data_IF_765874311855
#
_entry.id   IF_765874311855
#
_cell.length_a   1.000
_cell.length_b   1.000
_cell.length_c   1.000
_cell.angle_alpha   90.00
_cell.angle_beta   90.00
_cell.angle_gamma   90.00
#
_symmetry.space_group_name_H-M   'P 1'
#
loop_
_entity.id
_entity.type
_entity.pdbx_description
1 polymer ?
#
# COMPACT_ATOMS: atom_id res chain seq x y z
N UNK A 1 2.00 0.93 -28.31
CA UNK A 1 1.21 1.30 -27.72
C UNK A 1 1.51 2.70 -27.41
N UNK A 2 0.72 3.48 -27.41
CA UNK A 2 0.57 5.11 -27.55
C UNK A 2 0.94 5.26 -25.42
N UNK A 3 2.03 5.52 -25.29
CA UNK A 3 2.13 5.96 -23.65
C UNK A 3 0.91 7.14 -23.33
N UNK A 4 0.34 7.91 -24.12
CA UNK A 4 -0.61 8.83 -23.54
C UNK A 4 -2.32 7.85 -23.58
N UNK A 5 -2.37 7.12 -24.26
CA UNK A 5 -3.66 6.03 -24.09
C UNK A 5 -3.32 5.08 -23.27
N UNK A 6 -2.48 4.46 -22.65
CA UNK A 6 -2.46 4.09 -21.36
C UNK A 6 -2.91 5.10 -19.92
N UNK A 7 -1.75 6.29 -20.11
CA UNK A 7 -2.14 7.28 -19.13
C UNK A 7 -3.60 7.59 -18.82
N UNK A 8 -4.57 7.74 -20.48
CA UNK A 8 -5.84 8.03 -20.07
C UNK A 8 -6.75 6.77 -19.57
N UNK A 9 -6.30 5.47 -19.99
CA UNK A 9 -6.91 4.28 -19.23
C UNK A 9 -6.69 4.30 -18.12
N UNK A 10 -5.40 4.29 -17.15
CA UNK A 10 -4.91 4.68 -15.77
C UNK A 10 -5.96 5.33 -15.17
N UNK A 11 -6.46 7.00 -15.64
CA UNK A 11 -6.82 7.68 -15.09
C UNK A 11 -8.54 7.37 -14.93
N UNK A 12 -8.87 6.86 -16.24
CA UNK A 12 -9.99 6.35 -16.11
C UNK A 12 -10.51 5.64 -14.98
N UNK A 13 -10.13 4.44 -14.75
CA UNK A 13 -9.65 3.22 -14.01
C UNK A 13 -9.81 3.77 -12.74
N UNK A 14 -8.80 5.26 -12.55
CA UNK A 14 -8.65 5.39 -11.06
C UNK A 14 -10.48 6.16 -10.41
N UNK A 15 -10.88 7.26 -11.70
CA UNK A 15 -12.54 7.51 -11.53
C UNK A 15 -13.48 6.47 -11.25
N UNK A 16 -13.19 5.12 -11.86
CA UNK A 16 -14.03 3.87 -11.67
C UNK A 16 -13.78 3.61 -10.15
N UNK A 17 -12.55 3.56 -9.69
CA UNK A 17 -12.08 2.91 -8.30
C UNK A 17 -12.74 3.51 -7.01
N UNK A 18 -12.76 4.98 -7.49
CA UNK A 18 -13.30 6.25 -6.47
C UNK A 18 -14.55 5.71 -6.55
N UNK A 19 -15.44 6.06 -7.93
CA UNK A 19 -16.65 5.33 -7.66
C UNK A 19 -17.40 4.18 -7.05
N UNK A 20 -16.63 3.02 -7.25
CA UNK A 20 -16.36 2.06 -5.94
C UNK A 20 -16.99 2.01 -5.01
N UNK A 21 -15.66 2.73 -4.67
CA UNK A 21 -15.15 2.85 -3.06
C UNK A 21 -16.36 3.70 -2.33
N UNK A 22 -17.06 5.00 -2.63
CA UNK A 22 -17.63 5.72 -2.08
C UNK A 22 -19.30 4.71 -2.37
N UNK A 23 -19.33 4.07 -3.50
CA UNK A 23 -20.43 3.25 -3.19
C UNK A 23 -20.44 2.03 -2.26
N UNK A 24 -19.39 1.49 -2.03
CA UNK A 24 -19.15 0.32 -1.08
C UNK A 24 -19.28 1.23 0.07
N UNK A 25 -18.69 2.46 0.72
CA UNK A 25 -18.95 2.76 1.82
C UNK A 25 -20.59 3.76 2.20
N UNK A 26 -21.05 3.69 0.82
CA UNK A 26 -22.83 4.25 1.20
C UNK A 26 -23.42 2.56 1.37
N UNK A 27 -23.13 1.64 0.71
CA UNK A 27 -23.70 0.43 1.01
C UNK A 27 -23.38 0.09 2.14
N UNK A 28 -22.16 0.26 2.87
CA UNK A 28 -21.77 -0.65 4.24
C UNK A 28 -22.78 -0.02 5.38
N UNK A 29 -22.91 1.85 5.00
CA UNK A 29 -23.88 2.53 6.05
C UNK A 29 -25.50 2.22 6.00
N UNK A 30 -25.86 1.75 4.62
CA UNK A 30 -27.02 1.35 4.73
C UNK A 30 -27.50 0.00 5.32
N UNK A 31 -26.02 -1.26 4.94
CA UNK A 31 -26.63 -2.38 5.96
C UNK A 31 -26.45 -2.49 7.03
N UNK A 32 -25.42 -1.40 7.93
CA UNK A 32 -25.32 -1.68 8.99
C UNK A 32 -26.51 -0.66 9.44
N UNK A 33 -26.96 0.52 9.46
CA UNK A 33 -28.35 0.87 9.64
C UNK A 33 -29.09 -0.25 9.96
N UNK A 34 -29.62 -0.95 8.69
CA UNK A 34 -31.06 -1.67 8.28
C UNK A 34 -30.54 -2.99 9.76
N UNK A 35 -29.35 -3.30 9.89
CA UNK A 35 -29.17 -4.20 10.93
C UNK A 35 -28.95 -3.88 12.41
N UNK A 36 -28.76 -3.02 12.68
CA UNK A 36 -29.16 -2.23 13.45
C UNK A 36 -31.10 -1.95 14.07
N UNK A 37 -31.59 -1.70 12.78
CA UNK A 37 -32.81 -1.44 12.81
C UNK A 37 -33.45 -2.84 13.40
N UNK A 38 -32.90 -3.38 12.42
CA UNK A 38 -33.87 -5.37 12.76
C UNK A 38 -33.01 -5.66 14.21
N UNK A 39 -32.26 -5.41 14.58
CA UNK A 39 -32.05 -5.68 15.98
C UNK A 39 -32.90 -5.24 16.98
N UNK A 40 -32.67 -3.92 17.28
CA UNK A 40 -33.52 -3.09 18.13
C UNK A 40 -34.80 -3.27 17.40
N UNK A 41 -35.79 -3.77 16.93
CA UNK A 41 -37.04 -3.94 16.45
C UNK A 41 -36.84 -5.68 16.99
N UNK A 42 -36.23 -6.57 16.64
CA UNK A 42 -36.07 -7.86 17.24
C UNK A 42 -36.07 -7.76 19.29
N UNK A 43 -35.29 -7.06 19.74
CA UNK A 43 -34.99 -6.94 20.88
C UNK A 43 -36.08 -6.36 21.51
N UNK A 44 -36.75 -5.47 21.19
CA UNK A 44 -37.66 -4.95 21.66
C UNK A 44 -39.39 -5.59 21.58
N UNK A 45 -39.75 -6.86 21.18
CA UNK A 45 -40.91 -7.82 20.83
C UNK A 45 -41.31 -8.18 22.23
N UNK A 46 -40.25 -8.10 22.94
CA UNK A 46 -40.54 -9.35 24.41
C UNK A 46 -41.45 -7.58 25.38
N UNK A 47 -42.40 -6.70 25.04
CA UNK A 47 -43.08 -5.87 25.51
C UNK A 47 -44.56 -5.99 24.75
N UNK A 48 -45.15 -6.11 25.26
CA UNK A 48 -47.21 -5.92 24.47
C UNK A 48 -47.37 -4.92 24.89
N UNK A 49 -47.97 -4.76 23.83
CA UNK A 49 -49.06 -3.97 23.04
C UNK A 49 -49.44 -3.30 21.47
N UNK A 50 -50.72 -3.20 21.35
CA UNK A 50 -50.96 -3.04 19.96
C UNK A 50 -49.93 -1.54 19.28
N UNK A 51 -49.15 -0.71 20.47
CA UNK A 51 -48.58 0.05 20.01
C UNK A 51 -47.52 -0.64 19.19
N UNK A 52 -46.88 -1.43 19.74
CA UNK A 52 -45.55 -2.18 19.04
C UNK A 52 -45.32 -2.11 17.42
N UNK A 53 -46.46 -1.99 17.13
CA UNK A 53 -46.52 -1.92 15.13
C UNK A 53 -46.09 -0.73 15.07
N UNK A 54 -46.24 0.31 15.86
CA UNK A 54 -45.59 1.46 15.62
C UNK A 54 -44.28 2.04 15.59
N UNK A 55 -43.33 0.39 16.32
CA UNK A 55 -41.77 0.95 16.33
C UNK A 55 -41.03 0.77 15.61
N UNK A 56 -41.76 0.68 14.47
CA UNK A 56 -40.42 0.83 13.36
C UNK A 56 -40.69 2.35 12.65
N UNK A 57 -40.35 3.02 14.24
CA UNK A 57 -40.44 4.96 13.92
C UNK A 57 -39.02 4.93 13.22
N UNK A 58 -38.82 5.14 12.21
CA UNK A 58 -37.30 5.77 11.61
C UNK A 58 -37.05 6.60 12.69
N UNK A 59 -35.70 6.06 13.79
CA UNK A 59 -35.22 7.55 14.38
C UNK A 59 -33.75 8.28 13.67
N UNK A 60 -34.28 9.34 13.06
CA UNK A 60 -32.94 10.04 12.37
C UNK A 60 -31.71 10.41 13.04
N UNK A 61 -32.04 9.94 14.35
CA UNK A 61 -31.01 10.39 15.76
C UNK A 61 -29.73 8.83 15.44
N UNK A 62 -30.60 7.97 15.86
CA UNK A 62 -29.80 6.80 15.45
C UNK A 62 -29.29 6.63 14.09
N UNK A 63 -30.31 6.93 12.62
CA UNK A 63 -29.32 7.25 11.80
C UNK A 63 -28.42 7.65 11.53
N UNK A 64 -28.02 8.69 11.79
CA UNK A 64 -27.47 9.58 11.72
C UNK A 64 -25.77 9.69 12.41
N UNK A 65 -25.92 8.91 13.49
CA UNK A 65 -25.23 8.99 14.92
C UNK A 65 -24.48 7.54 13.77
N UNK A 66 -24.97 6.18 13.59
CA UNK A 66 -24.66 5.55 13.27
C UNK A 66 -23.26 5.65 11.65
N UNK A 67 -24.32 6.92 11.17
CA UNK A 67 -23.66 7.15 9.36
C UNK A 67 -22.25 7.62 9.83
N UNK A 68 -22.23 8.66 10.85
CA UNK A 68 -21.37 9.55 11.38
C UNK A 68 -20.41 8.63 11.81
N UNK A 69 -20.60 7.02 12.18
CA UNK A 69 -19.40 6.66 13.35
C UNK A 69 -18.95 5.32 12.48
N UNK A 70 -19.66 4.90 10.89
CA UNK A 70 -19.02 4.60 10.35
C UNK A 70 -17.95 5.03 9.42
N UNK A 71 -18.83 6.12 8.97
CA UNK A 71 -17.45 7.14 7.62
C UNK A 71 -16.35 8.00 9.10
N UNK A 72 -16.75 7.93 10.02
CA UNK A 72 -15.88 8.67 11.10
C UNK A 72 -14.62 7.13 11.25
N UNK A 73 -14.84 5.97 11.36
CA UNK A 73 -14.14 4.62 11.42
C UNK A 73 -13.36 4.79 9.80
N UNK A 74 -13.87 4.60 9.06
CA UNK A 74 -13.28 4.45 7.15
C UNK A 74 -12.22 6.02 7.44
N UNK A 75 -13.12 7.25 8.04
CA UNK A 75 -12.15 7.85 7.42
C UNK A 75 -10.67 8.04 8.25
N UNK A 76 -11.45 7.81 9.79
CA UNK A 76 -9.58 7.61 10.19
C UNK A 76 -9.03 6.50 9.72
N UNK A 77 -9.35 5.18 9.58
CA UNK A 77 -8.61 3.88 9.11
C UNK A 77 -7.73 4.30 7.86
N UNK A 78 -8.73 5.25 6.82
CA UNK A 78 -8.17 6.00 5.32
C UNK A 78 -6.83 6.60 5.73
N UNK A 79 -6.80 7.88 7.06
CA UNK A 79 -6.03 8.90 7.37
C UNK A 79 -4.87 8.00 7.98
N UNK A 80 -5.14 6.92 8.66
CA UNK A 80 -3.96 6.32 9.26
C UNK A 80 -3.29 5.19 8.21
N UNK A 81 -3.71 4.41 7.75
CA UNK A 81 -3.09 3.91 6.20
C UNK A 81 -2.07 4.99 5.24
N UNK A 82 -2.72 6.35 5.38
CA UNK A 82 -2.09 7.39 4.07
C UNK A 82 -0.98 7.88 5.24
N UNK A 83 -1.17 7.96 6.41
CA UNK A 83 0.06 8.35 7.78
C UNK A 83 1.18 7.35 7.67
N UNK A 84 0.42 6.05 7.62
CA UNK A 84 1.45 4.58 7.94
C UNK A 84 2.91 4.86 6.47
N UNK A 85 2.36 5.16 5.15
CA UNK A 85 2.93 5.30 3.85
C UNK A 85 3.75 6.10 4.06
N UNK A 86 3.99 7.20 4.70
CA UNK A 86 4.30 8.53 4.51
C UNK A 86 6.23 8.27 4.95
N UNK A 87 6.42 7.10 5.68
CA UNK A 87 7.55 6.90 5.93
C UNK A 87 8.87 6.61 5.03
N UNK A 88 8.31 7.06 3.50
CA UNK A 88 9.12 6.39 2.49
C UNK A 88 9.68 5.15 2.08
N UNK A 89 10.76 4.68 1.49
CA UNK A 89 11.04 3.60 0.87
C UNK A 89 11.41 3.04 1.69
N UNK A 90 11.92 2.96 2.90
CA UNK A 90 12.64 2.57 4.21
C UNK A 90 11.06 1.37 4.49
N UNK A 91 10.23 2.00 5.23
CA UNK A 91 8.48 1.33 5.58
C UNK A 91 8.42 0.38 4.60
N UNK A 92 8.34 0.71 2.93
CA UNK A 92 7.69 -0.55 2.81
C UNK A 92 8.88 -1.38 2.61
N UNK A 93 10.00 -1.47 2.82
CA UNK A 93 10.77 -2.98 2.83
C UNK A 93 10.46 -3.52 3.79
N UNK A 94 10.39 -2.56 5.18
CA UNK A 94 10.21 -2.94 6.65
C UNK A 94 8.68 -3.97 6.77
N UNK A 95 7.88 -3.59 5.80
CA UNK A 95 6.52 -4.09 5.55
C UNK A 95 6.72 -5.49 4.94
N UNK A 96 7.57 -5.12 4.17
CA UNK A 96 7.26 -6.46 3.50
C UNK A 96 8.74 -7.31 4.08
N UNK A 97 9.09 -7.53 5.05
CA UNK A 97 9.82 -8.29 6.33
C UNK A 97 11.29 -8.39 5.72
N UNK A 98 11.89 -7.39 5.18
CA UNK A 98 12.95 -6.57 4.06
C UNK A 98 13.91 -6.56 5.47
N UNK A 99 15.39 -7.62 5.73
CA UNK A 99 16.45 -6.80 6.60
C UNK A 99 17.06 -6.04 5.75
N UNK A 100 17.36 -4.61 6.62
CA UNK A 100 18.33 -3.75 5.99
C UNK A 100 19.68 -4.85 6.22
N UNK A 101 20.68 -4.96 4.94
CA UNK A 101 21.87 -4.77 4.43
C UNK A 101 22.71 -3.86 5.09
N UNK A 102 24.01 -4.24 5.45
CA UNK A 102 25.09 -3.42 6.35
C UNK A 102 26.35 -3.69 5.67
N UNK A 103 27.34 -2.87 5.47
CA UNK A 103 28.64 -3.14 4.62
C UNK A 103 29.68 -3.60 5.14
N UNK A 104 29.32 -4.46 6.90
CA UNK A 104 30.08 -5.08 7.13
C UNK A 104 29.57 -6.68 7.12
N UNK A 105 28.54 -6.99 6.22
CA UNK A 105 28.23 -8.52 6.44
C UNK A 105 29.14 -9.05 6.17
N UNK A 106 28.90 -11.07 6.49
CA UNK A 106 29.92 -11.66 5.92
C UNK A 106 29.66 -12.58 4.79
N UNK A 107 28.81 -12.20 4.31
CA UNK A 107 27.86 -12.87 3.25
C UNK A 107 28.51 -12.39 2.18
N UNK A 108 29.28 -13.24 1.20
CA UNK A 108 29.73 -12.72 -0.30
C UNK A 108 28.66 -12.45 -1.34
N UNK A 109 27.23 -12.77 -1.29
CA UNK A 109 26.28 -12.29 -1.70
C UNK A 109 26.05 -11.18 -1.51
N UNK A 110 25.83 -10.78 -0.24
CA UNK A 110 25.25 -9.50 0.31
C UNK A 110 26.42 -8.34 0.24
N UNK A 111 27.56 -8.98 0.02
CA UNK A 111 28.84 -7.64 0.10
C UNK A 111 28.59 -7.61 -1.85
N UNK A 112 28.54 -8.47 -2.55
CA UNK A 112 28.70 -8.58 -4.02
C UNK A 112 26.95 -7.55 -4.56
N UNK A 113 25.64 -7.56 -3.57
CA UNK A 113 24.78 -6.57 -4.35
C UNK A 113 24.88 -5.48 -3.46
N UNK A 114 25.68 -5.02 -2.42
CA UNK A 114 26.05 -4.21 -1.84
C UNK A 114 26.88 -2.96 -2.91
N UNK A 115 28.20 -3.51 -3.36
CA UNK A 115 29.00 -3.02 -4.06
C UNK A 115 28.63 -2.59 -5.68
N UNK A 116 27.17 -3.68 -6.27
CA UNK A 116 27.03 -3.07 -7.14
C UNK A 116 25.53 -1.84 -7.10
N UNK A 117 25.01 -1.87 -6.38
CA UNK A 117 24.66 -0.61 -5.80
C UNK A 117 25.25 0.60 -5.83
N UNK A 118 26.51 0.04 -4.89
CA UNK A 118 27.41 1.30 -4.52
C UNK A 118 27.71 2.08 -6.28
N UNK A 119 28.11 1.48 -6.92
CA UNK A 119 28.99 1.39 -8.39
C UNK A 119 27.60 2.13 -9.24
N UNK A 120 26.52 1.53 -8.98
CA UNK A 120 25.03 2.39 -9.69
C UNK A 120 24.98 3.69 -9.28
N UNK A 121 24.95 4.06 -8.17
CA UNK A 121 25.05 5.30 -7.38
C UNK A 121 26.20 6.14 -8.07
N UNK A 122 26.84 5.88 -7.60
CA UNK A 122 27.99 6.45 -8.59
C UNK A 122 28.04 7.16 -9.79
N UNK A 123 27.61 6.05 -10.55
CA UNK A 123 27.48 5.75 -11.81
C UNK A 123 26.31 7.23 -12.47
N UNK A 124 25.57 7.05 -11.62
CA UNK A 124 23.88 7.75 -11.49
C UNK A 124 24.26 9.08 -11.03
N UNK A 125 25.19 9.59 -9.68
CA UNK A 125 25.30 10.48 -9.27
C UNK A 125 24.39 10.71 -8.53
N UNK A 126 23.87 9.61 -7.91
CA UNK A 126 22.89 9.97 -6.82
C UNK A 126 23.27 9.23 -5.32
N UNK A 127 23.01 9.70 -3.90
CA UNK A 127 23.15 8.92 -2.83
C UNK A 127 22.95 7.86 -2.57
N UNK A 128 23.91 6.69 -2.26
CA UNK A 128 23.58 4.95 -2.64
C UNK A 128 22.69 4.88 -1.57
N UNK A 129 21.40 3.98 -2.31
CA UNK A 129 20.13 3.99 -1.40
C UNK A 129 20.83 2.72 -0.73
N UNK A 130 19.76 2.53 0.09
CA UNK A 130 19.91 1.84 1.30
C UNK A 130 19.19 0.09 0.74
N UNK A 131 19.61 -0.73 0.63
CA UNK A 131 19.40 -2.32 0.07
C UNK A 131 19.15 -2.54 1.95
N UNK A 132 17.69 -3.34 1.51
CA UNK A 132 16.98 -4.93 2.06
C UNK A 132 17.20 -5.65 1.23
N UNK A 133 17.33 -6.83 1.91
CA UNK A 133 17.01 -8.29 1.80
C UNK A 133 16.08 -9.06 2.20
N UNK A 134 15.20 -9.48 1.36
CA UNK A 134 13.79 -10.35 1.57
C UNK A 134 14.43 -11.73 1.65
N UNK A 135 14.12 -12.51 2.63
CA UNK A 135 14.55 -13.99 2.77
C UNK A 135 13.44 -14.95 1.91
N UNK A 136 13.07 -14.36 0.65
CA UNK A 136 12.50 -15.22 -0.36
C UNK A 136 13.47 -15.54 -1.49
N UNK A 137 12.77 -17.25 -2.09
CA UNK A 137 13.61 -17.71 -3.11
C UNK A 137 13.23 -17.37 -4.28
N UNK A 138 12.03 -16.37 -4.53
CA UNK A 138 12.38 -15.93 -5.82
C UNK A 138 13.01 -14.97 -6.08
N UNK A 139 13.55 -14.57 -7.44
CA UNK A 139 14.35 -13.50 -7.96
C UNK A 139 13.77 -12.36 -8.46
N UNK A 140 13.33 -11.11 -7.22
CA UNK A 140 12.69 -10.31 -7.66
C UNK A 140 13.49 -9.26 -7.06
N UNK A 141 13.70 -7.86 -7.48
CA UNK A 141 14.45 -6.59 -6.92
C UNK A 141 13.10 -5.78 -7.12
N UNK A 142 13.55 -4.28 -6.43
CA UNK A 142 12.02 -3.38 -6.74
C UNK A 142 13.21 -2.13 -5.66
N UNK A 143 12.76 -0.76 -6.97
CA UNK A 143 13.40 0.56 -5.97
C UNK A 143 11.81 0.68 -5.68
N UNK A 144 11.95 1.67 -4.73
CA UNK A 144 10.86 2.33 -3.31
C UNK A 144 10.96 3.48 -2.94
N UNK A 145 10.44 4.95 -3.33
CA UNK A 145 10.81 6.35 -2.26
C UNK A 145 10.32 6.75 -3.38
N UNK A 146 9.81 8.14 -2.43
CA UNK A 146 8.89 9.38 -3.00
C UNK A 146 10.30 10.35 -3.38
N UNK A 147 11.28 9.95 -3.95
CA UNK A 147 12.45 10.97 -4.34
C UNK A 147 13.86 9.99 -3.91
N UNK A 148 14.51 10.73 -4.77
CA UNK A 148 15.98 9.73 -4.91
C UNK A 148 16.63 10.04 -3.52
N UNK A 149 16.18 11.24 -3.18
CA UNK A 149 16.68 10.90 -1.26
C UNK A 149 16.48 9.91 -0.53
N UNK A 150 15.31 9.50 -0.46
CA UNK A 150 14.35 8.20 -0.15
C UNK A 150 14.61 7.37 -0.36
N UNK A 151 14.87 7.11 -1.63
CA UNK A 151 15.31 5.87 -2.25
C UNK A 151 15.79 4.47 -1.23
N UNK A 152 14.93 3.84 -1.49
CA UNK A 152 15.67 2.08 -1.24
C UNK A 152 15.70 1.49 -2.25
N UNK A 153 16.60 -0.21 -2.21
CA UNK A 153 16.25 -1.27 -3.23
C UNK A 153 16.39 -1.94 -2.23
N UNK A 154 15.50 -3.06 -2.71
CA UNK A 154 14.87 -4.07 -2.07
C UNK A 154 15.58 -5.39 -2.77
N UNK A 155 15.88 -6.20 -3.13
CA UNK A 155 16.27 -7.41 -3.39
C UNK A 155 16.31 -8.69 -2.54
N UNK A 156 15.28 -10.17 -3.32
CA UNK A 156 15.29 -10.82 -2.71
C UNK A 156 16.59 -12.22 -2.61
N UNK A 157 16.55 -13.08 -1.22
CA UNK A 157 17.71 -13.99 -1.18
C UNK A 157 18.07 -14.63 -2.71
N UNK A 158 17.22 -15.28 -3.56
CA UNK A 158 17.05 -15.97 -4.80
C UNK A 158 17.38 -14.72 -6.07
N UNK A 159 17.31 -13.71 -5.67
CA UNK A 159 18.08 -12.61 -6.79
C UNK A 159 19.91 -12.32 -6.11
N UNK A 160 20.36 -12.75 -5.22
CA UNK A 160 21.56 -12.70 -5.01
C UNK A 160 22.60 -13.90 -4.60
N UNK A 161 21.38 -15.36 -4.98
CA UNK A 161 21.98 -16.35 -4.80
C UNK A 161 22.17 -17.01 -6.17
N UNK A 162 21.47 -16.45 -7.12
CA UNK A 162 21.05 -17.24 -8.23
C UNK A 162 21.60 -16.17 -9.81
N UNK A 163 21.47 -15.22 -9.45
CA UNK A 163 22.35 -14.22 -10.48
C UNK A 163 23.76 -14.13 -10.48
N UNK A 164 24.02 -14.39 -11.76
CA UNK A 164 25.48 -13.58 -11.54
C UNK A 164 25.83 -12.53 -11.51
N UNK A 165 27.19 -11.44 -11.21
CA UNK A 165 27.09 -10.26 -10.96
C UNK A 165 26.93 -9.61 -11.82
N UNK A 166 26.81 -9.66 -13.15
CA UNK A 166 26.56 -8.97 -14.56
C UNK A 166 24.86 -8.88 -15.05
N UNK A 167 24.17 -9.93 -14.29
CA UNK A 167 22.72 -10.56 -14.52
C UNK A 167 22.25 -9.40 -12.81
N UNK A 168 23.20 -9.19 -11.88
CA UNK A 168 22.47 -8.49 -10.99
C UNK A 168 23.28 -6.79 -11.35
N UNK A 169 24.11 -6.62 -12.03
CA UNK A 169 24.50 -5.20 -12.29
C UNK A 169 23.17 -4.88 -13.03
N UNK A 170 22.55 -5.71 -14.49
CA UNK A 170 21.51 -5.34 -15.29
C UNK A 170 20.62 -5.26 -14.23
N UNK A 171 19.84 -6.22 -13.66
CA UNK A 171 18.38 -6.16 -12.49
C UNK A 171 18.74 -4.44 -12.26
N UNK A 172 20.12 -4.04 -11.14
CA UNK A 172 20.11 -3.16 -10.49
C UNK A 172 20.03 -1.84 -11.31
N UNK A 173 20.97 -1.83 -12.45
CA UNK A 173 20.62 -0.71 -13.33
C UNK A 173 19.14 -0.28 -13.93
N UNK A 174 18.62 -1.15 -13.94
CA UNK A 174 17.15 -1.31 -14.29
C UNK A 174 16.45 -0.67 -12.97
N UNK A 175 16.33 -0.78 -11.70
CA UNK A 175 15.56 -0.30 -10.95
C UNK A 175 16.34 1.02 -10.98
N UNK A 176 17.82 1.37 -10.81
CA UNK A 176 18.13 2.85 -10.76
C UNK A 176 17.16 3.75 -12.02
N UNK A 177 16.85 3.17 -12.87
CA UNK A 177 16.06 4.07 -14.03
C UNK A 177 14.86 4.39 -13.48
N UNK A 178 14.33 3.63 -12.55
CA UNK A 178 13.38 3.75 -11.80
C UNK A 178 13.28 5.00 -10.90
N UNK A 179 14.18 4.90 -9.94
CA UNK A 179 14.76 5.95 -8.77
C UNK A 179 15.02 7.39 -9.81
N UNK A 180 15.84 7.18 -10.60
CA UNK A 180 15.76 8.39 -11.74
C UNK A 180 14.80 8.90 -12.34
N UNK A 181 14.31 8.30 -12.84
CA UNK A 181 12.81 8.62 -13.54
C UNK A 181 11.31 9.28 -12.69
N UNK A 182 11.86 8.67 -11.25
CA UNK A 182 10.79 9.10 -10.07
C UNK A 182 9.58 8.37 -10.30
N UNK A 183 9.64 7.24 -10.88
CA UNK A 183 8.70 6.24 -10.99
C UNK A 183 8.47 4.96 -9.89
N UNK A 184 8.91 5.21 -9.45
CA UNK A 184 9.29 4.37 -7.52
C UNK A 184 7.75 5.45 -7.17
N UNK A 185 7.21 6.18 -7.06
CA UNK A 185 5.80 7.08 -6.29
C UNK A 185 4.75 6.23 -7.15
N UNK A 186 4.78 5.35 -8.18
CA UNK A 186 3.69 4.32 -8.59
C UNK A 186 3.63 3.33 -7.64
N UNK A 187 4.45 2.93 -7.06
CA UNK A 187 5.34 1.50 -6.46
C UNK A 187 4.70 1.56 -4.87
N UNK A 188 4.48 3.18 -4.63
CA UNK A 188 4.18 3.06 -3.62
C UNK A 188 2.90 2.99 -3.23
N UNK A 189 2.16 3.81 -4.51
CA UNK A 189 0.78 3.83 -4.73
C UNK A 189 -0.66 2.58 -5.00
N UNK A 190 0.19 1.71 -4.92
CA UNK A 190 -0.49 0.47 -5.30
C UNK A 190 -0.82 -0.22 -3.47
#
# INVERSE_FOLDING_TARGET
>A
MNFFESQDAAKRNTGRLIFLFVLAVLSLIIVTNLLVMFLIGFAGSEMTSMAAVNTMRFDWGTFWLIGASVTGVVFLGSLYKIASLRGGGARIAEMMNGRLLLAGSQDLHERRVLNVVEEMAIASGIPVPPVYLMEENGINAFAAGYSPSDAIVAVTRGTIETLSREQLQGVIAHEFSHILHGDMRINIRL
#
